data_IF_237885163147
#
_entry.id   IF_237885163147
#
_cell.length_a   1.000
_cell.length_b   1.000
_cell.length_c   1.000
_cell.angle_alpha   90.00
_cell.angle_beta   90.00
_cell.angle_gamma   90.00
#
_symmetry.space_group_name_H-M   'P 1'
#
loop_
_entity.id
_entity.type
_entity.pdbx_description
1 polymer ?
#
# COMPACT_ATOMS: atom_id res chain seq x y z
N UNK A 1 60.57 -57.74 -62.33
CA UNK A 1 59.58 -59.04 -62.55
C UNK A 1 58.48 -58.52 -62.92
N UNK A 2 57.54 -58.99 -63.75
CA UNK A 2 56.28 -59.29 -64.19
C UNK A 2 56.12 -59.89 -62.82
N UNK A 3 54.51 -59.52 -62.43
CA UNK A 3 54.12 -60.24 -61.38
C UNK A 3 52.90 -61.76 -61.76
N UNK A 4 53.65 -62.96 -61.09
CA UNK A 4 53.16 -63.59 -61.90
C UNK A 4 51.54 -63.87 -61.19
N UNK A 5 50.93 -64.55 -62.68
CA UNK A 5 49.27 -64.62 -62.76
C UNK A 5 48.57 -64.66 -61.56
N UNK A 6 49.19 -65.84 -60.56
CA UNK A 6 49.18 -65.88 -58.64
C UNK A 6 49.19 -64.65 -58.28
N UNK A 7 49.68 -63.97 -58.20
CA UNK A 7 49.60 -62.75 -57.29
C UNK A 7 48.74 -61.65 -57.68
N UNK A 8 48.00 -61.80 -58.90
CA UNK A 8 47.27 -61.05 -59.50
C UNK A 8 46.03 -61.17 -58.83
N UNK A 9 46.17 -62.54 -58.52
CA UNK A 9 44.88 -63.02 -58.46
C UNK A 9 44.55 -62.56 -56.87
N UNK A 10 45.40 -62.84 -55.88
CA UNK A 10 45.96 -62.61 -54.80
C UNK A 10 45.36 -61.13 -54.25
N UNK A 11 45.78 -60.06 -55.28
CA UNK A 11 45.73 -58.26 -55.20
C UNK A 11 44.29 -58.52 -55.13
N UNK A 12 43.99 -59.16 -56.62
CA UNK A 12 42.26 -59.36 -56.93
C UNK A 12 41.44 -59.70 -55.48
N UNK A 13 41.83 -60.46 -55.09
CA UNK A 13 40.95 -61.36 -53.38
C UNK A 13 40.67 -60.67 -52.36
N UNK A 14 42.40 -59.83 -52.27
CA UNK A 14 42.57 -58.75 -50.83
C UNK A 14 41.36 -57.93 -51.14
N UNK A 15 41.53 -57.05 -52.31
CA UNK A 15 41.20 -55.71 -52.98
C UNK A 15 39.25 -55.79 -52.55
N UNK A 16 38.76 -57.25 -53.30
CA UNK A 16 37.54 -57.90 -52.74
C UNK A 16 37.04 -57.90 -51.24
N UNK A 17 37.97 -58.19 -50.32
CA UNK A 17 37.65 -58.54 -49.35
C UNK A 17 37.77 -57.43 -48.78
N UNK A 18 38.81 -56.36 -48.83
CA UNK A 18 38.88 -55.22 -48.40
C UNK A 18 37.21 -54.10 -48.83
N UNK A 19 36.74 -54.41 -49.98
CA UNK A 19 35.73 -53.40 -50.08
C UNK A 19 34.49 -53.91 -49.29
N UNK A 20 34.62 -55.61 -48.93
CA UNK A 20 33.30 -56.16 -48.48
C UNK A 20 33.67 -55.60 -46.60
N UNK A 21 34.73 -55.63 -45.90
CA UNK A 21 34.54 -55.09 -45.01
C UNK A 21 34.53 -53.51 -44.80
N UNK A 22 35.09 -52.99 -45.87
CA UNK A 22 34.22 -51.51 -45.88
C UNK A 22 32.50 -51.40 -45.83
N UNK A 23 32.17 -52.18 -46.57
CA UNK A 23 30.75 -52.35 -46.95
C UNK A 23 29.95 -52.64 -45.30
N UNK A 24 30.44 -53.82 -44.87
CA UNK A 24 29.88 -54.32 -43.44
C UNK A 24 30.43 -53.55 -42.56
N UNK A 25 31.41 -52.75 -42.74
CA UNK A 25 31.78 -51.22 -41.43
C UNK A 25 30.54 -49.93 -41.63
N UNK A 26 30.59 -49.83 -42.74
CA UNK A 26 29.75 -48.67 -43.53
C UNK A 26 28.05 -48.80 -42.41
N UNK A 27 28.07 -50.26 -43.09
CA UNK A 27 26.51 -51.11 -42.92
C UNK A 27 26.71 -51.00 -41.05
N UNK A 28 27.03 -50.94 -39.91
CA UNK A 28 27.45 -51.29 -39.25
C UNK A 28 27.58 -50.32 -38.24
N UNK A 29 28.66 -48.95 -38.83
CA UNK A 29 28.67 -47.97 -38.46
C UNK A 29 28.30 -46.19 -38.74
N UNK A 30 27.33 -46.23 -39.08
CA UNK A 30 26.49 -45.46 -39.61
C UNK A 30 25.13 -44.21 -38.99
N UNK A 31 24.64 -44.71 -38.04
CA UNK A 31 23.56 -44.34 -37.32
C UNK A 31 24.24 -44.24 -35.66
N UNK A 32 25.04 -42.76 -35.53
CA UNK A 32 25.19 -42.30 -34.48
C UNK A 32 23.83 -42.52 -33.38
N UNK A 33 23.74 -43.33 -32.23
CA UNK A 33 22.32 -43.08 -31.51
C UNK A 33 22.25 -41.29 -31.07
N UNK A 34 21.09 -41.38 -31.50
CA UNK A 34 20.57 -40.09 -31.00
C UNK A 34 21.53 -39.44 -29.53
N UNK A 35 22.30 -38.24 -29.45
CA UNK A 35 23.06 -37.78 -27.94
C UNK A 35 21.56 -38.12 -26.64
N UNK A 36 21.84 -38.76 -26.36
CA UNK A 36 20.92 -38.45 -24.90
C UNK A 36 21.00 -37.23 -24.10
N UNK A 37 19.54 -37.28 -23.59
CA UNK A 37 18.96 -35.82 -22.90
C UNK A 37 20.26 -35.19 -22.13
N UNK A 38 21.25 -35.99 -21.59
CA UNK A 38 22.22 -35.49 -20.60
C UNK A 38 22.69 -35.29 -21.26
N UNK A 39 23.49 -35.50 -22.97
CA UNK A 39 24.36 -34.99 -23.37
C UNK A 39 24.17 -33.74 -24.31
N UNK A 40 22.84 -33.52 -24.33
CA UNK A 40 22.14 -32.66 -25.11
C UNK A 40 21.93 -31.42 -24.19
N UNK A 41 22.01 -31.67 -22.62
CA UNK A 41 21.93 -30.40 -21.59
C UNK A 41 23.83 -30.04 -21.60
N UNK A 42 24.94 -31.16 -21.33
CA UNK A 42 25.64 -30.81 -21.01
C UNK A 42 26.16 -29.92 -22.48
N UNK A 43 26.33 -30.28 -23.30
CA UNK A 43 26.49 -29.55 -24.64
C UNK A 43 26.14 -28.36 -24.74
N UNK A 44 24.60 -28.04 -24.54
CA UNK A 44 24.35 -26.85 -24.09
C UNK A 44 24.93 -25.84 -23.05
N UNK A 45 25.60 -26.15 -22.04
CA UNK A 45 25.94 -25.35 -21.24
C UNK A 45 27.65 -25.39 -21.41
N UNK A 46 28.09 -26.17 -22.57
CA UNK A 46 29.56 -26.28 -22.68
C UNK A 46 29.32 -25.24 -24.65
N UNK A 47 28.15 -24.71 -24.29
CA UNK A 47 28.23 -23.87 -25.68
C UNK A 47 28.38 -22.05 -25.13
N UNK A 48 28.96 -21.19 -26.26
CA UNK A 48 29.14 -20.07 -25.12
C UNK A 48 28.00 -19.25 -25.08
N UNK A 49 26.53 -19.67 -25.66
CA UNK A 49 25.13 -19.47 -25.27
C UNK A 49 24.80 -19.70 -24.03
N UNK A 50 25.15 -21.02 -23.60
CA UNK A 50 24.18 -21.61 -22.15
C UNK A 50 25.64 -20.96 -21.00
N UNK A 51 27.10 -20.84 -21.17
CA UNK A 51 27.90 -20.51 -20.39
C UNK A 51 27.51 -18.92 -20.21
N UNK A 52 26.78 -18.07 -21.43
CA UNK A 52 26.36 -16.71 -20.65
C UNK A 52 25.28 -16.78 -19.89
N UNK A 53 24.05 -17.85 -20.51
CA UNK A 53 23.26 -17.89 -19.81
C UNK A 53 22.84 -18.10 -18.25
N UNK A 54 24.12 -19.24 -17.90
CA UNK A 54 23.95 -19.27 -16.43
C UNK A 54 24.86 -18.89 -16.05
N UNK A 55 25.83 -17.84 -16.16
CA UNK A 55 26.65 -16.77 -15.03
C UNK A 55 25.62 -15.58 -15.32
N UNK A 56 24.41 -15.38 -15.98
CA UNK A 56 23.41 -14.29 -15.54
C UNK A 56 22.45 -14.49 -14.82
N UNK A 57 21.88 -16.13 -15.04
CA UNK A 57 21.13 -16.91 -14.02
C UNK A 57 21.98 -17.11 -12.41
N UNK A 58 22.80 -16.76 -12.93
CA UNK A 58 23.55 -17.45 -11.14
C UNK A 58 24.18 -15.85 -10.45
N UNK A 59 24.39 -15.07 -11.29
CA UNK A 59 24.33 -13.70 -10.46
C UNK A 59 23.23 -13.41 -10.19
N UNK A 60 22.05 -13.23 -11.13
CA UNK A 60 20.76 -12.98 -10.32
C UNK A 60 20.52 -13.81 -9.54
N UNK A 61 20.50 -15.06 -9.09
CA UNK A 61 20.54 -15.12 -7.58
C UNK A 61 21.79 -15.45 -6.70
N UNK A 62 22.50 -14.67 -7.13
CA UNK A 62 23.30 -14.14 -6.07
C UNK A 62 23.20 -13.26 -5.18
N UNK A 63 22.90 -12.15 -6.15
CA UNK A 63 22.04 -10.88 -5.77
C UNK A 63 21.18 -11.18 -4.84
N UNK A 64 19.79 -11.47 -5.89
CA UNK A 64 18.70 -12.06 -4.76
C UNK A 64 18.93 -11.96 -3.66
N UNK A 65 19.58 -13.57 -3.27
CA UNK A 65 20.14 -13.88 -2.04
C UNK A 65 20.62 -13.52 -1.54
N UNK A 66 21.51 -12.35 -1.76
CA UNK A 66 22.05 -11.13 -0.95
C UNK A 66 21.67 -10.27 -0.67
N UNK A 67 20.56 -9.84 -1.00
CA UNK A 67 19.90 -8.87 -0.91
C UNK A 67 18.63 -9.78 0.28
N UNK A 68 18.04 -10.68 0.13
CA UNK A 68 17.11 -11.16 1.41
C UNK A 68 18.15 -11.84 2.37
N UNK A 69 19.40 -12.13 2.46
CA UNK A 69 19.74 -11.72 3.45
C UNK A 69 20.57 -10.99 3.93
N UNK A 70 20.77 -9.83 3.30
CA UNK A 70 21.25 -8.77 3.97
C UNK A 70 19.80 -7.79 4.42
N UNK A 71 18.44 -8.15 3.69
CA UNK A 71 17.05 -7.43 4.67
C UNK A 71 16.92 -8.56 5.90
N UNK A 72 17.07 -9.78 6.01
CA UNK A 72 16.94 -11.05 6.90
C UNK A 72 18.19 -10.26 8.19
N UNK A 73 19.02 -9.97 8.03
CA UNK A 73 19.99 -9.47 9.09
C UNK A 73 19.85 -8.40 9.68
N UNK A 74 19.66 -7.61 8.70
CA UNK A 74 19.24 -6.40 9.17
C UNK A 74 17.62 -5.70 9.58
N UNK A 75 16.89 -6.78 9.28
CA UNK A 75 15.58 -6.29 9.90
C UNK A 75 15.36 -6.05 10.94
N UNK A 76 16.14 -6.24 12.39
CA UNK A 76 16.37 -5.79 13.40
C UNK A 76 16.29 -4.12 13.57
N UNK A 77 17.94 -3.40 12.85
CA UNK A 77 18.21 -2.01 13.06
C UNK A 77 16.85 -1.25 11.94
N UNK A 78 16.27 -2.16 10.88
CA UNK A 78 14.82 -1.45 9.96
C UNK A 78 13.99 -0.86 10.93
N UNK A 79 13.43 -2.11 11.71
CA UNK A 79 12.78 -2.13 13.51
C UNK A 79 12.90 -0.92 13.70
N UNK A 80 13.83 -0.71 14.43
CA UNK A 80 14.11 0.24 15.18
C UNK A 80 15.03 1.42 14.33
N UNK A 81 15.35 2.02 13.76
CA UNK A 81 14.97 2.95 12.61
C UNK A 81 13.69 3.27 12.31
N UNK A 82 13.05 2.52 12.08
CA UNK A 82 10.84 2.77 11.81
C UNK A 82 10.58 3.27 13.19
N UNK A 83 11.11 2.31 13.95
CA UNK A 83 10.41 2.57 15.95
C UNK A 83 10.74 3.97 15.90
N UNK A 84 12.09 4.46 15.78
CA UNK A 84 12.54 5.88 16.04
C UNK A 84 11.85 6.98 15.16
N UNK A 85 11.40 6.67 14.08
CA UNK A 85 10.82 7.64 13.29
C UNK A 85 9.27 8.17 13.21
N UNK A 86 9.18 6.48 13.96
CA UNK A 86 7.32 6.83 14.23
C UNK A 86 7.21 8.11 15.05
N UNK A 87 7.97 7.32 16.23
CA UNK A 87 8.09 8.09 17.43
C UNK A 87 8.37 9.83 17.04
N UNK A 88 9.24 10.28 16.34
CA UNK A 88 9.16 11.49 16.46
C UNK A 88 8.35 11.85 15.09
N UNK A 89 7.45 11.51 14.51
CA UNK A 89 6.43 12.02 14.30
C UNK A 89 5.28 12.05 14.54
N UNK A 90 5.20 10.88 15.30
CA UNK A 90 3.84 11.15 16.43
C UNK A 90 3.94 12.48 17.48
N UNK A 91 5.37 12.47 17.80
CA UNK A 91 5.78 13.86 18.90
C UNK A 91 5.57 14.70 18.52
N UNK A 92 5.73 15.21 16.78
CA UNK A 92 5.48 16.51 15.46
C UNK A 92 4.16 16.26 15.74
N UNK A 93 3.06 15.56 15.35
CA UNK A 93 1.60 15.42 15.54
C UNK A 93 1.39 15.74 17.12
N UNK A 94 1.47 15.23 18.27
CA UNK A 94 1.38 15.63 19.61
C UNK A 94 1.50 17.36 19.42
N UNK A 95 2.72 17.72 18.92
CA UNK A 95 3.19 19.18 19.29
C UNK A 95 1.72 20.13 18.51
N UNK A 96 2.02 19.51 17.10
CA UNK A 96 0.70 20.22 16.85
C UNK A 96 -0.95 19.88 16.81
N UNK A 97 -0.94 19.15 17.74
CA UNK A 97 -2.22 19.06 18.36
C UNK A 97 -2.45 19.62 20.18
N UNK A 98 -1.25 20.25 20.25
CA UNK A 98 -1.27 21.14 21.25
C UNK A 98 -2.15 22.27 21.08
N UNK A 99 -2.00 23.30 20.71
CA UNK A 99 -2.60 24.56 20.41
C UNK A 99 -3.89 24.33 19.80
N UNK A 100 -4.20 23.27 19.29
CA UNK A 100 -5.79 23.00 19.15
C UNK A 100 -6.62 22.59 19.63
N UNK A 101 -5.70 21.65 20.62
CA UNK A 101 -6.81 21.07 21.84
C UNK A 101 -6.96 22.33 22.64
N UNK A 102 -6.16 23.92 23.10
CA UNK A 102 -6.39 24.38 23.50
C UNK A 102 -7.15 25.89 22.94
N UNK A 103 -7.57 25.64 21.34
CA UNK A 103 -7.76 26.32 21.06
C UNK A 103 -9.40 27.36 21.10
N UNK A 104 -9.93 28.23 21.03
CA UNK A 104 -11.14 28.61 21.52
C UNK A 104 -12.24 28.37 20.14
N UNK A 105 -11.43 27.53 19.40
CA UNK A 105 -12.94 26.46 18.49
C UNK A 105 -12.59 25.36 18.74
N UNK A 106 -13.78 25.52 19.27
CA UNK A 106 -14.76 23.93 19.43
C UNK A 106 -14.35 22.37 18.50
N UNK A 107 -14.90 23.40 17.37
CA UNK A 107 -13.84 22.13 16.08
C UNK A 107 -12.61 21.65 16.03
N UNK A 108 -11.94 22.59 16.67
CA UNK A 108 -10.04 22.19 16.10
C UNK A 108 -9.76 21.40 17.55
N UNK A 109 -10.42 21.81 18.97
CA UNK A 109 -10.39 21.21 19.80
C UNK A 109 -11.36 19.71 20.21
N UNK A 110 -12.47 19.16 19.38
CA UNK A 110 -12.50 18.20 19.20
C UNK A 110 -12.16 17.42 18.29
N UNK A 111 -11.13 17.91 16.95
CA UNK A 111 -10.13 17.35 16.25
C UNK A 111 -9.17 16.71 16.65
N UNK A 112 -8.88 17.54 17.88
CA UNK A 112 -7.09 16.92 18.42
C UNK A 112 -7.54 16.00 19.59
N UNK A 113 -8.68 15.90 20.10
CA UNK A 113 -8.84 15.06 20.81
C UNK A 113 -9.43 13.35 20.24
N UNK A 114 -9.71 13.81 19.66
CA UNK A 114 -9.73 12.16 17.85
C UNK A 114 -8.29 11.79 17.70
N UNK A 115 -7.80 12.92 17.27
CA UNK A 115 -6.46 12.69 16.91
C UNK A 115 -5.73 11.93 17.69
N UNK A 116 -5.59 12.23 18.95
CA UNK A 116 -4.86 11.96 20.15
C UNK A 116 -5.47 10.76 20.25
N UNK A 117 -6.95 10.43 20.62
CA UNK A 117 -7.18 8.71 20.55
C UNK A 117 -6.83 7.74 19.72
N UNK A 118 -6.94 8.31 18.67
CA UNK A 118 -6.06 7.48 17.26
C UNK A 118 -4.73 6.86 17.93
N UNK A 119 -4.05 8.00 17.93
CA UNK A 119 -2.46 7.99 18.63
C UNK A 119 -2.38 6.72 19.49
N UNK A 120 -3.28 6.83 20.93
CA UNK A 120 -3.37 6.29 21.90
C UNK A 120 -3.59 4.72 21.36
N UNK A 121 -4.60 4.62 20.76
CA UNK A 121 -4.97 3.32 20.21
C UNK A 121 -3.97 2.24 19.54
N UNK A 122 -3.58 2.56 18.29
CA UNK A 122 -2.49 2.04 17.63
C UNK A 122 -1.02 1.98 18.41
N UNK A 123 -0.76 2.22 20.05
CA UNK A 123 0.36 1.88 20.98
C UNK A 123 1.59 3.08 20.53
N UNK A 124 1.36 3.57 19.35
CA UNK A 124 2.22 4.58 19.02
C UNK A 124 2.84 5.58 19.74
N UNK A 125 1.99 5.83 21.52
CA UNK A 125 2.64 6.47 22.64
C UNK A 125 3.25 5.76 23.18
N UNK A 126 4.38 6.09 22.92
CA UNK A 126 5.41 5.73 24.34
C UNK A 126 5.26 6.29 25.68
N UNK A 127 5.35 5.41 26.88
CA UNK A 127 5.29 6.12 28.12
C UNK A 127 5.68 7.54 28.56
N UNK A 128 6.63 8.02 27.74
CA UNK A 128 7.24 9.62 27.70
C UNK A 128 6.66 10.17 27.13
N UNK A 129 5.60 9.76 26.29
CA UNK A 129 4.33 10.88 25.62
C UNK A 129 2.93 11.09 26.02
N UNK A 130 2.89 9.75 27.03
CA UNK A 130 1.62 9.30 27.48
C UNK A 130 0.96 10.16 29.18
N UNK A 131 2.03 10.94 29.77
CA UNK A 131 2.77 11.47 30.77
C UNK A 131 2.15 13.37 30.14
N UNK A 132 2.62 14.05 29.44
CA UNK A 132 2.53 15.25 28.73
C UNK A 132 0.96 15.37 28.79
N UNK A 133 0.24 14.45 27.56
CA UNK A 133 -0.83 14.43 26.83
C UNK A 133 -1.78 14.01 27.93
N UNK A 134 -2.00 13.32 29.26
CA UNK A 134 -2.38 13.16 30.59
C UNK A 134 -2.47 14.74 31.51
N UNK A 135 -1.24 15.14 31.48
CA UNK A 135 -1.70 16.70 32.01
C UNK A 135 -2.23 17.94 31.20
N UNK A 136 -2.33 17.37 29.58
CA UNK A 136 -2.45 18.38 29.12
C UNK A 136 -3.82 18.29 28.85
N UNK A 137 -4.64 16.73 29.04
CA UNK A 137 -6.26 16.49 29.14
C UNK A 137 -7.03 17.10 30.73
N UNK A 138 -5.74 16.99 31.36
CA UNK A 138 -6.30 17.51 33.37
C UNK A 138 -6.34 18.74 33.56
N UNK A 139 -5.32 19.75 32.38
CA UNK A 139 -5.22 21.39 32.60
C UNK A 139 -6.48 21.34 31.92
N UNK A 140 -6.76 20.71 30.98
CA UNK A 140 -8.10 21.54 30.11
C UNK A 140 -9.60 21.07 30.91
N UNK A 141 -9.19 19.91 31.66
CA UNK A 141 -10.46 19.79 32.66
C UNK A 141 -10.56 20.61 33.43
N UNK A 142 -8.86 21.08 34.12
CA UNK A 142 -9.24 21.74 35.86
C UNK A 142 -9.76 23.23 35.31
N UNK A 143 -9.06 24.21 34.10
CA UNK A 143 -9.51 25.28 33.75
C UNK A 143 -10.89 25.27 33.50
N UNK A 144 -11.38 24.09 32.85
CA UNK A 144 -12.75 24.24 32.80
C UNK A 144 -14.07 24.31 33.68
N UNK A 145 -13.74 23.33 34.15
CA UNK A 145 -14.33 23.53 36.04
C UNK A 145 -14.14 24.72 37.08
N UNK A 146 -13.45 25.61 36.50
CA UNK A 146 -13.48 26.99 37.20
C UNK A 146 -14.51 27.67 37.40
N UNK A 147 -15.04 28.26 38.99
CA UNK A 147 -15.95 29.39 38.96
C UNK A 147 -16.28 30.47 37.84
N UNK A 148 -15.22 30.81 37.06
CA UNK A 148 -14.52 31.89 36.10
C UNK A 148 -14.19 31.26 34.56
N UNK A 149 -14.51 29.97 34.80
CA UNK A 149 -13.82 29.95 33.22
C UNK A 149 -14.98 30.12 32.04
N UNK A 150 -14.13 30.29 30.85
CA UNK A 150 -14.35 30.92 29.81
C UNK A 150 -15.82 29.84 29.30
N UNK A 151 -16.62 30.14 28.45
CA UNK A 151 -17.58 29.66 27.85
C UNK A 151 -16.89 27.82 26.94
N UNK A 152 -15.95 28.69 26.58
CA UNK A 152 -15.10 27.68 25.78
C UNK A 152 -14.12 27.20 26.19
N UNK A 153 -13.68 26.94 27.70
CA UNK A 153 -12.86 26.16 28.43
C UNK A 153 -13.82 25.35 29.07
N UNK A 154 -15.03 25.56 29.88
CA UNK A 154 -16.38 24.75 29.77
C UNK A 154 -16.88 23.68 29.13
N UNK A 155 -16.66 24.02 27.78
CA UNK A 155 -16.81 23.69 26.35
C UNK A 155 -16.26 22.70 26.41
N UNK A 156 -14.76 22.70 26.37
CA UNK A 156 -13.50 21.59 26.02
C UNK A 156 -13.32 20.48 27.38
N UNK A 157 -13.60 21.44 28.48
CA UNK A 157 -13.69 19.89 29.77
C UNK A 157 -14.74 19.25 29.56
N UNK A 158 -16.50 19.76 29.36
CA UNK A 158 -16.97 18.93 29.14
C UNK A 158 -17.27 17.67 28.05
N UNK A 159 -16.68 18.24 27.10
CA UNK A 159 -15.97 17.27 25.83
C UNK A 159 -15.56 16.34 26.35
N UNK A 160 -14.17 16.65 27.06
CA UNK A 160 -13.50 15.98 27.28
C UNK A 160 -14.08 14.87 28.36
N UNK A 161 -14.79 14.95 29.36
CA UNK A 161 -15.42 14.49 30.04
C UNK A 161 -16.68 13.67 30.03
N UNK A 162 -17.49 13.73 28.67
CA UNK A 162 -18.01 13.10 28.12
C UNK A 162 -17.46 12.21 27.36
N UNK A 163 -16.57 12.00 26.85
CA UNK A 163 -15.27 11.17 26.47
C UNK A 163 -15.26 10.03 27.53
N UNK A 164 -15.01 10.74 28.53
CA UNK A 164 -14.14 9.58 29.59
C UNK A 164 -15.64 8.96 30.39
N UNK A 165 -15.98 9.23 30.29
CA UNK A 165 -17.76 8.91 30.83
C UNK A 165 -18.45 7.60 29.68
N UNK A 166 -18.06 8.11 28.31
CA UNK A 166 -18.27 7.15 27.52
C UNK A 166 -17.38 6.00 27.08
N UNK A 167 -16.15 6.23 27.76
CA UNK A 167 -15.19 5.16 27.15
C UNK A 167 -15.01 4.13 28.65
N UNK A 168 -15.42 5.15 29.71
CA UNK A 168 -15.97 3.60 30.97
C UNK A 168 -17.15 3.20 31.26
N UNK A 169 -17.86 3.78 30.58
CA UNK A 169 -20.01 2.86 30.20
C UNK A 169 -19.43 1.70 29.39
N UNK A 170 -18.91 2.00 28.07
CA UNK A 170 -17.96 0.70 26.87
C UNK A 170 -17.26 -0.23 27.68
N UNK A 171 -16.29 0.19 28.39
CA UNK A 171 -15.64 -0.58 29.35
C UNK A 171 -16.58 -1.45 30.47
N UNK A 172 -17.36 -1.21 30.88
CA UNK A 172 -18.33 -1.52 31.46
C UNK A 172 -19.27 -2.61 31.26
N UNK A 173 -19.91 -2.22 29.73
CA UNK A 173 -20.93 -3.25 29.00
C UNK A 173 -20.16 -4.44 28.55
N UNK A 174 -18.69 -4.71 28.49
CA UNK A 174 -17.68 -5.76 27.80
C UNK A 174 -16.78 -5.69 29.41
N UNK A 175 -17.95 -6.82 29.82
CA UNK A 175 -16.87 -7.43 31.29
C UNK A 175 -15.58 -8.09 31.07
N UNK A 176 -15.96 -9.22 29.86
CA UNK A 176 -15.20 -10.01 29.36
C UNK A 176 -13.42 -9.56 29.21
N UNK A 177 -13.58 -8.80 29.13
CA UNK A 177 -12.01 -8.06 28.29
C UNK A 177 -10.69 -7.57 29.06
N UNK A 178 -10.82 -7.99 30.38
CA UNK A 178 -10.08 -8.14 31.75
C UNK A 178 -8.51 -8.72 31.32
N UNK A 179 -8.41 -9.81 30.36
CA UNK A 179 -7.73 -10.76 30.54
C UNK A 179 -7.25 -11.39 29.10
N UNK A 180 -6.87 -10.54 27.97
CA UNK A 180 -6.24 -11.47 26.68
C UNK A 180 -5.78 -10.02 26.09
N UNK A 181 -4.39 -10.26 26.23
CA UNK A 181 -3.44 -9.80 25.20
C UNK A 181 -3.56 -10.18 23.65
N UNK A 182 -4.49 -9.67 22.89
CA UNK A 182 -4.05 -10.48 21.77
C UNK A 182 -4.62 -9.01 20.53
N UNK A 183 -3.70 -8.89 19.63
CA UNK A 183 -3.53 -8.27 18.51
C UNK A 183 -4.69 -7.10 17.66
N UNK A 184 -4.38 -6.49 16.82
CA UNK A 184 -5.65 -5.43 16.77
C UNK A 184 -6.20 -5.83 15.94
N UNK A 185 -7.67 -6.52 15.90
CA UNK A 185 -8.89 -6.51 15.23
C UNK A 185 -8.93 -5.18 14.73
N UNK A 186 -9.40 -4.55 13.55
CA UNK A 186 -9.46 -3.53 13.15
C UNK A 186 -10.42 -2.65 14.15
N UNK A 187 -10.24 -1.15 14.60
CA UNK A 187 -10.20 -0.26 15.34
C UNK A 187 -12.21 -0.32 15.48
N UNK A 188 -12.80 -0.86 16.00
CA UNK A 188 -14.43 -0.72 16.38
C UNK A 188 -14.36 0.96 16.38
N UNK A 189 -15.15 1.83 15.81
CA UNK A 189 -14.91 3.10 15.80
C UNK A 189 -14.98 3.31 16.97
N UNK A 190 -14.28 4.15 17.58
CA UNK A 190 -14.62 4.84 19.17
C UNK A 190 -15.79 5.18 19.50
N UNK A 191 -16.15 5.42 20.67
CA UNK A 191 -17.36 5.77 20.75
C UNK A 191 -17.80 6.95 20.51
N UNK A 192 -16.68 8.19 20.93
CA UNK A 192 -15.82 9.43 20.22
C UNK A 192 -16.56 9.74 19.29
N UNK A 193 -16.58 8.41 17.89
CA UNK A 193 -16.52 9.16 16.38
C UNK A 193 -18.30 8.91 16.13
N UNK A 194 -19.30 8.30 17.43
CA UNK A 194 -20.65 8.04 17.36
C UNK A 194 -21.15 9.49 18.32
N UNK A 195 -20.29 10.47 19.10
CA UNK A 195 -20.51 11.12 19.92
C UNK A 195 -20.80 12.57 18.88
N UNK A 196 -19.66 12.66 17.97
CA UNK A 196 -19.62 13.30 17.48
C UNK A 196 -20.54 14.03 16.23
N UNK A 197 -20.99 15.20 16.30
CA UNK A 197 -22.13 15.25 14.93
C UNK A 197 -20.81 15.29 13.34
N UNK A 198 -21.50 14.10 12.81
CA UNK A 198 -20.40 14.00 11.83
C UNK A 198 -20.63 14.44 10.70
N UNK A 199 -21.33 15.45 10.80
CA UNK A 199 -21.37 16.72 9.93
C UNK A 199 -20.62 17.59 9.74
N UNK A 200 -19.61 17.74 10.88
CA UNK A 200 -18.69 18.77 11.24
C UNK A 200 -17.33 18.08 10.72
N UNK A 201 -17.32 16.90 10.19
CA UNK A 201 -15.71 16.06 10.16
C UNK A 201 -15.68 16.78 8.51
N UNK A 202 -14.40 16.69 8.51
CA UNK A 202 -13.31 17.48 7.09
C UNK A 202 -13.53 16.34 6.19
N UNK A 203 -13.76 17.05 4.87
CA UNK A 203 -14.46 16.80 3.87
C UNK A 203 -13.01 15.60 3.12
N UNK A 204 -13.15 14.15 2.80
CA UNK A 204 -12.55 13.45 2.64
C UNK A 204 -12.53 12.79 0.46
N UNK A 205 -11.31 12.86 0.33
CA UNK A 205 -11.59 12.92 -1.26
C UNK A 205 -10.91 11.72 -1.83
N UNK A 206 -11.37 10.82 -2.31
CA UNK A 206 -10.45 9.52 -2.65
C UNK A 206 -10.67 9.59 -4.33
N UNK A 207 -9.68 9.26 -4.45
CA UNK A 207 -9.09 9.15 -5.93
C UNK A 207 -8.90 7.65 -6.70
N UNK A 208 -9.65 7.54 -7.50
CA UNK A 208 -9.92 6.38 -8.00
C UNK A 208 -9.57 6.45 -10.11
N UNK A 209 -8.34 5.54 -10.03
CA UNK A 209 -7.76 5.45 -11.32
C UNK A 209 -7.72 4.66 -12.07
N UNK A 210 -8.12 4.20 -13.47
CA UNK A 210 -8.46 2.66 -14.07
C UNK A 210 -6.79 2.23 -14.44
N UNK A 211 -5.73 3.13 -14.67
CA UNK A 211 -4.39 1.94 -15.08
C UNK A 211 -3.55 2.69 -13.88
N UNK A 212 -2.43 1.79 -13.57
CA UNK A 212 -1.23 2.36 -12.96
C UNK A 212 -0.39 3.27 -13.93
N UNK A 213 -0.57 3.67 -14.95
CA UNK A 213 -0.01 4.63 -15.87
C UNK A 213 -0.65 5.71 -15.69
N UNK A 214 -1.69 5.83 -15.29
CA UNK A 214 -3.05 7.49 -14.50
C UNK A 214 -2.17 7.76 -13.26
N UNK A 215 -1.71 6.83 -12.39
CA UNK A 215 -1.31 7.05 -11.24
C UNK A 215 -0.20 8.98 -11.20
N UNK A 216 0.81 8.96 -11.93
CA UNK A 216 1.15 10.71 -12.17
C UNK A 216 0.50 11.57 -12.29
N UNK A 217 -0.93 11.69 -12.94
CA UNK A 217 -1.88 12.36 -12.91
C UNK A 217 -2.49 12.57 -11.52
N UNK A 218 -3.01 11.14 -11.07
CA UNK A 218 -3.82 11.55 -9.98
C UNK A 218 -2.78 11.83 -8.75
N UNK A 219 -1.59 11.86 -8.84
CA UNK A 219 -0.63 12.21 -7.84
C UNK A 219 -0.70 13.84 -7.56
N UNK A 220 -0.79 14.39 -8.80
CA UNK A 220 -0.42 15.68 -9.18
C UNK A 220 -1.55 16.21 -8.39
N UNK A 221 -2.54 15.76 -8.73
CA UNK A 221 -3.97 16.15 -8.51
C UNK A 221 -4.39 16.07 -6.52
N UNK A 222 -4.06 14.53 -6.01
CA UNK A 222 -3.79 14.52 -5.07
C UNK A 222 -3.32 15.86 -4.26
N UNK A 223 -1.65 16.16 -4.60
CA UNK A 223 -1.18 17.14 -4.31
C UNK A 223 -1.84 18.77 -3.89
N UNK A 224 -2.22 19.12 -5.52
CA UNK A 224 -3.01 20.26 -5.22
C UNK A 224 -4.44 19.96 -4.40
N UNK A 225 -4.90 18.77 -4.45
CA UNK A 225 -6.09 19.19 -3.27
C UNK A 225 -5.47 18.96 -2.06
N UNK A 226 -4.84 18.64 -1.55
CA UNK A 226 -4.12 18.69 -0.36
C UNK A 226 -3.99 19.96 -0.01
N UNK A 227 -2.87 20.40 -0.47
CA UNK A 227 -2.66 21.96 -0.72
C UNK A 227 -3.77 23.30 -0.61
N UNK A 228 -5.20 22.38 -1.24
CA UNK A 228 -6.76 23.35 -1.08
C UNK A 228 -7.15 23.12 0.87
N UNK A 229 -6.47 22.13 1.14
CA UNK A 229 -6.73 21.96 2.75
C UNK A 229 -8.01 21.03 3.25
N UNK A 230 -8.13 19.77 1.83
CA UNK A 230 -8.73 18.55 1.59
C UNK A 230 -7.70 17.45 2.50
N UNK A 231 -8.86 16.43 3.25
CA UNK A 231 -7.80 14.84 3.10
C UNK A 231 -8.14 14.42 1.93
N UNK A 232 -6.69 14.20 1.34
CA UNK A 232 -7.01 13.03 0.09
C UNK A 232 -6.13 12.16 0.51
N UNK A 233 -6.45 11.15 0.68
CA UNK A 233 -6.13 9.34 1.43
C UNK A 233 -5.29 8.71 0.05
N UNK A 234 -4.54 7.84 -0.09
CA UNK A 234 -4.25 7.02 -0.84
C UNK A 234 -4.96 7.00 -2.53
N UNK A 235 -4.09 6.46 -3.41
CA UNK A 235 -4.71 6.39 -4.76
C UNK A 235 -5.34 5.10 -5.15
N UNK A 236 -6.07 4.65 -5.44
CA UNK A 236 -7.07 3.38 -5.62
C UNK A 236 -7.10 3.09 -7.21
N UNK A 237 -6.53 1.89 -7.66
CA UNK A 237 -6.61 1.51 -9.18
C UNK A 237 -7.89 0.26 -9.18
N UNK A 238 -8.60 1.19 -9.99
CA UNK A 238 -9.77 0.53 -10.13
C UNK A 238 -9.95 -0.30 -11.21
N UNK A 239 -10.32 -1.44 -12.06
CA UNK A 239 -10.09 -1.86 -13.02
C UNK A 239 -10.58 -1.29 -13.88
N UNK A 240 -9.97 -0.95 -15.31
CA UNK A 240 -10.01 -0.34 -16.22
C UNK A 240 -11.88 -0.63 -16.93
N UNK A 241 -12.58 -1.38 -17.00
CA UNK A 241 -14.54 -1.70 -16.96
C UNK A 241 -14.47 -0.92 -16.11
N UNK A 242 -14.30 -0.78 -14.89
CA UNK A 242 -15.23 0.46 -13.81
C UNK A 242 -14.36 1.84 -14.19
N UNK A 243 -13.85 2.22 -14.70
CA UNK A 243 -12.88 3.70 -14.67
C UNK A 243 -14.68 4.20 -15.74
N UNK A 244 -15.00 5.61 -15.75
CA UNK A 244 -16.06 6.26 -16.40
C UNK A 244 -15.79 6.79 -18.26
N UNK A 245 -16.73 7.36 -18.54
CA UNK A 245 -16.11 7.19 -19.72
C UNK A 245 -15.55 8.87 -19.66
N UNK A 246 -15.59 9.88 -18.57
CA UNK A 246 -15.70 11.30 -18.06
C UNK A 246 -15.06 11.41 -16.81
N UNK A 247 -14.41 12.11 -16.28
CA UNK A 247 -14.19 12.09 -14.68
C UNK A 247 -15.43 12.54 -13.87
N UNK A 248 -15.67 11.85 -13.23
CA UNK A 248 -17.13 11.99 -11.97
C UNK A 248 -16.43 12.52 -10.70
N UNK A 249 -17.18 13.24 -10.44
CA UNK A 249 -17.01 13.41 -8.62
C UNK A 249 -18.41 13.21 -8.04
N UNK A 250 -18.34 11.88 -7.34
CA UNK A 250 -19.73 11.47 -6.77
C UNK A 250 -19.41 11.34 -5.12
N UNK A 251 -20.71 11.67 -5.06
CA UNK A 251 -21.04 12.16 -3.19
C UNK A 251 -22.68 11.77 -3.56
N UNK A 252 -23.25 11.61 -1.76
CA UNK A 252 -23.89 11.16 -1.12
C UNK A 252 -24.60 12.64 -0.74
N UNK A 253 -26.26 12.67 -1.42
CA UNK A 253 -26.82 14.25 -1.35
C UNK A 253 -27.38 14.18 0.48
N UNK A 254 -27.49 13.31 1.13
CA UNK A 254 -28.09 13.05 2.39
C UNK A 254 -27.04 13.38 3.74
N UNK A 255 -25.54 13.39 3.08
CA UNK A 255 -24.57 13.21 3.33
C UNK A 255 -23.36 14.25 3.71
N UNK A 256 -23.60 15.06 3.03
CA UNK A 256 -22.55 16.11 2.34
C UNK A 256 -23.32 17.80 2.17
N UNK A 257 -22.99 18.64 3.15
CA UNK A 257 -23.64 20.01 3.00
C UNK A 257 -23.39 20.34 1.91
N UNK A 258 -23.95 21.93 1.74
CA UNK A 258 -23.60 22.43 0.09
C UNK A 258 -22.67 23.02 -0.24
N UNK A 259 -22.17 23.86 1.76
CA UNK A 259 -21.20 24.84 1.21
C UNK A 259 -19.97 24.22 1.38
N UNK A 260 -19.88 22.72 1.90
CA UNK A 260 -18.94 22.26 1.37
C UNK A 260 -18.30 21.33 0.05
N UNK A 261 -19.69 21.04 0.16
CA UNK A 261 -19.46 20.19 -1.96
C UNK A 261 -19.16 21.87 -2.47
N UNK A 262 -19.39 22.78 -2.59
CA UNK A 262 -19.08 23.81 -3.40
C UNK A 262 -17.80 24.44 -3.57
N UNK A 263 -17.18 23.90 -1.73
CA UNK A 263 -15.62 24.44 -1.52
C UNK A 263 -15.19 23.48 -2.30
N UNK A 264 -15.68 21.88 -2.09
CA UNK A 264 -14.80 20.74 -2.79
C UNK A 264 -14.98 20.60 -4.45
N UNK A 265 -16.05 20.87 -4.69
CA UNK A 265 -15.83 21.76 -6.13
C UNK A 265 -15.22 22.52 -6.61
N UNK A 266 -15.09 23.84 -6.50
CA UNK A 266 -14.26 24.54 -6.36
C UNK A 266 -12.34 23.96 -6.37
N UNK A 267 -12.02 23.45 -5.83
CA UNK A 267 -10.92 22.46 -5.62
C UNK A 267 -10.79 21.54 -6.71
N UNK A 268 -11.42 20.94 -6.74
CA UNK A 268 -11.35 19.80 -7.90
C UNK A 268 -11.46 20.43 -9.29
N UNK A 269 -12.18 21.01 -9.43
CA UNK A 269 -12.48 21.81 -10.96
C UNK A 269 -11.14 22.59 -11.41
N UNK A 270 -10.19 22.96 -10.25
CA UNK A 270 -8.57 24.10 -10.43
C UNK A 270 -7.45 22.43 -10.59
N UNK A 271 -8.08 21.59 -9.82
CA UNK A 271 -6.88 20.45 -9.97
C UNK A 271 -6.78 19.40 -10.69
N UNK A 272 -8.07 19.43 -11.32
CA UNK A 272 -8.51 18.13 -12.24
C UNK A 272 -8.69 18.68 -13.98
N UNK A 273 -8.26 18.16 -14.71
CA UNK A 273 -8.84 18.45 -16.39
C UNK A 273 -8.47 17.09 -17.18
N UNK A 274 -9.84 17.04 -18.03
CA UNK A 274 -10.71 18.13 -17.57
C UNK A 274 -11.60 17.95 -16.30
N UNK A 275 -12.32 18.97 -16.02
CA UNK A 275 -12.87 18.92 -14.98
C UNK A 275 -14.13 17.88 -14.37
N UNK A 276 -14.10 17.34 -13.17
CA UNK A 276 -15.26 16.32 -13.12
C UNK A 276 -16.61 16.75 -12.84
N UNK A 277 -17.52 15.97 -13.90
CA UNK A 277 -18.64 16.12 -13.24
C UNK A 277 -19.30 15.79 -12.09
N UNK A 278 -19.87 16.45 -11.59
CA UNK A 278 -20.81 16.25 -10.08
C UNK A 278 -21.57 15.23 -10.16
N UNK A 279 -21.99 14.20 -9.69
CA UNK A 279 -23.14 13.19 -9.59
C UNK A 279 -23.41 12.60 -8.34
N UNK A 280 -24.54 12.65 -8.02
CA UNK A 280 -25.12 12.45 -6.94
C UNK A 280 -25.24 10.52 -6.59
N UNK A 281 -24.74 9.94 -5.71
CA UNK A 281 -24.97 8.75 -5.84
C UNK A 281 -26.30 7.69 -5.48
N UNK A 282 -26.87 7.02 -5.86
CA UNK A 282 -28.40 6.08 -5.29
C UNK A 282 -27.99 5.75 -3.79
N UNK A 283 -29.31 6.32 -3.26
CA UNK A 283 -29.91 6.01 -1.99
C UNK A 283 -28.86 4.57 -1.38
N UNK A 284 -29.09 3.41 -2.07
CA UNK A 284 -28.77 2.07 -1.65
C UNK A 284 -27.05 1.57 -1.64
N UNK A 285 -26.81 2.90 -2.23
CA UNK A 285 -24.79 2.71 -1.54
C UNK A 285 -24.36 3.79 -0.95
N UNK A 286 -25.47 4.43 -0.14
CA UNK A 286 -24.75 5.53 0.61
C UNK A 286 -25.38 5.79 2.05
N UNK A 287 -25.84 3.92 2.05
CA UNK A 287 -26.05 3.16 3.70
C UNK A 287 -24.69 3.67 4.77
N UNK A 288 -23.53 3.40 3.88
CA UNK A 288 -22.60 3.05 5.08
C UNK A 288 -21.57 3.47 4.42
N UNK A 289 -21.74 4.78 4.19
CA UNK A 289 -21.07 6.01 3.72
C UNK A 289 -20.80 7.08 4.80
N UNK A 290 -19.39 7.15 4.97
CA UNK A 290 -18.95 8.59 6.28
C UNK A 290 -19.74 9.98 5.63
N UNK A 291 -20.16 11.34 6.47
CA UNK A 291 -20.43 12.03 6.26
C UNK A 291 -19.12 12.78 5.01
N UNK A 292 -19.53 14.03 4.74
CA UNK A 292 -18.60 14.46 3.87
C UNK A 292 -17.06 13.83 3.26
N UNK A 293 -18.05 12.40 2.49
CA UNK A 293 -17.27 11.64 1.87
C UNK A 293 -17.51 11.93 0.09
N UNK A 294 -16.09 12.03 -0.58
CA UNK A 294 -16.40 12.56 -1.87
C UNK A 294 -15.26 11.28 -2.50
N UNK A 295 -15.82 10.66 -4.09
CA UNK A 295 -15.04 10.32 -4.66
C UNK A 295 -14.69 10.66 -6.07
N UNK A 296 -13.32 10.69 -6.74
CA UNK A 296 -13.08 11.25 -8.34
C UNK A 296 -12.28 10.08 -8.59
N UNK A 297 -13.46 9.75 -9.45
CA UNK A 297 -13.53 8.85 -10.24
C UNK A 297 -12.39 8.72 -11.53
N UNK A 298 -11.60 8.73 -11.92
CA UNK A 298 -10.94 9.46 -13.60
C UNK A 298 -11.40 8.21 -14.43
N UNK A 299 -12.03 9.51 -16.01
CA UNK A 299 -11.54 8.72 -17.04
C UNK A 299 -10.67 7.85 -17.75
N UNK A 300 -10.34 7.19 -18.76
CA UNK A 300 -9.69 6.36 -19.43
C UNK A 300 -8.59 7.38 -20.04
N UNK A 301 -7.43 7.56 -19.81
CA UNK A 301 -6.72 8.68 -20.37
C UNK A 301 -6.65 7.69 -21.69
N UNK A 302 -6.76 8.49 -23.03
CA UNK A 302 -6.41 8.25 -24.13
C UNK A 302 -4.58 7.66 -24.28
N UNK A 303 -4.11 6.44 -24.92
CA UNK A 303 -2.92 5.98 -24.54
C UNK A 303 -2.62 6.73 -25.84
#
# INVERSE_FOLDING_TARGET
MPLTDAQRQAIRDEELFRDEVRRELTALGGKKAPPGWLERISSFFESKTGFWLLTTVLAGVTATGFTELRNYLNREEIAQRQAAERSRTDMETVLKLGPMLTSDNRTEADMAIILLDALLVDKAVNDRIAKPVLLLVQNTVTKGQRPNATPAEQGNANAILAYMDSARIDAIRRPDTAGASAAPAAAAPTPLLKALDQTVLPARVYLQIGRETDRPVATAAQKALREAGLIVPGIEVVSDRRAPARNDLRYCADRVDEAVLARVRSAVDSAIQPAPVALTLPPAMCTKVRHNHFEIWYALQPT
#
